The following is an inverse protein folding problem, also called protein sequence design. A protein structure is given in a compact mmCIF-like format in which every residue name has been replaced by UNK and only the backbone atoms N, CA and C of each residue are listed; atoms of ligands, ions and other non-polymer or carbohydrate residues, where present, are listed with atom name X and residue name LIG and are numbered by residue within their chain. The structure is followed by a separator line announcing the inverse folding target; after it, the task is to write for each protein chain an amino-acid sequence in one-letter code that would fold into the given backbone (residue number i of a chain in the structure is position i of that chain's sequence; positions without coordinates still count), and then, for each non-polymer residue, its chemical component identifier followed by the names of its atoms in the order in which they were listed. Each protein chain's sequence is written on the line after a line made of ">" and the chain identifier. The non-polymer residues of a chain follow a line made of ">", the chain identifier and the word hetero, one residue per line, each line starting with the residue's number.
data_IF_496793341121
#
_entry.id   IF_496793341121
#
_cell.length_a   1.000
_cell.length_b   1.000
_cell.length_c   1.000
_cell.angle_alpha   90.00
_cell.angle_beta   90.00
_cell.angle_gamma   90.00
#
_symmetry.space_group_name_H-M   'P 1'
#
loop_
_entity.id
_entity.type
_entity.pdbx_description
1 polymer ?
#
# COMPACT_ATOMS: atom_id res chain seq x y z
N UNK A 1 -10.60 -26.03 -6.05
CA UNK A 1 -8.52 -25.70 -5.95
C UNK A 1 -8.97 -25.05 -5.21
N UNK A 2 -7.94 -25.38 -4.12
CA UNK A 2 -8.30 -24.53 -2.40
C UNK A 2 -6.62 -22.91 -3.17
N UNK A 3 -7.40 -22.08 -3.19
CA UNK A 3 -6.50 -21.02 -3.46
C UNK A 3 -5.68 -20.79 -1.94
N UNK A 4 -4.04 -20.69 -2.06
CA UNK A 4 -3.15 -20.28 -1.16
C UNK A 4 -3.48 -19.34 -1.14
N UNK A 5 -4.13 -18.76 -0.12
CA UNK A 5 -3.83 -17.39 0.35
C UNK A 5 -2.45 -16.84 0.99
N UNK A 6 -2.03 -15.79 0.11
CA UNK A 6 -0.61 -15.67 0.89
C UNK A 6 -0.78 -14.41 1.62
N UNK A 7 0.08 -14.24 2.38
CA UNK A 7 0.09 -12.59 3.42
C UNK A 7 -0.19 -11.36 2.75
N UNK A 8 0.35 -11.58 0.98
CA UNK A 8 -0.24 -9.97 0.65
C UNK A 8 -1.17 -10.04 0.00
N UNK A 9 -2.01 -11.08 -0.19
CA UNK A 9 -3.22 -10.79 -0.75
C UNK A 9 -4.32 -10.06 0.53
N UNK A 10 -4.21 -9.76 1.29
CA UNK A 10 -4.94 -8.72 1.76
C UNK A 10 -4.87 -7.77 1.41
N UNK A 11 -4.19 -7.17 1.18
CA UNK A 11 -3.45 -5.58 1.02
C UNK A 11 -4.77 -5.25 -0.59
N UNK A 12 -5.13 -5.96 -1.37
CA UNK A 12 -5.91 -5.67 -2.52
C UNK A 12 -6.88 -6.42 -2.18
N UNK A 13 -7.88 -5.93 -2.89
CA UNK A 13 -9.40 -6.43 -3.06
C UNK A 13 -9.09 -7.42 -4.62
N UNK A 14 -10.19 -8.43 -4.77
CA UNK A 14 -10.20 -9.11 -6.10
C UNK A 14 -9.98 -8.32 -7.30
N UNK A 15 -11.01 -7.24 -7.15
CA UNK A 15 -11.47 -6.29 -8.08
C UNK A 15 -10.27 -5.23 -8.37
N UNK A 16 -9.29 -4.75 -7.12
CA UNK A 16 -8.36 -3.70 -7.31
C UNK A 16 -7.17 -4.81 -8.44
N UNK A 17 -6.95 -6.48 -7.55
CA UNK A 17 -5.83 -6.85 -8.25
C UNK A 17 -5.71 -7.14 -9.77
N UNK A 18 -7.19 -7.28 -9.88
CA UNK A 18 -7.52 -7.48 -11.45
C UNK A 18 -6.76 -6.21 -12.42
N UNK A 19 -7.53 -5.36 -11.91
CA UNK A 19 -7.13 -3.73 -12.59
C UNK A 19 -5.47 -3.71 -12.33
N UNK A 20 -4.78 -4.25 -11.28
CA UNK A 20 -3.81 -4.16 -11.22
C UNK A 20 -2.87 -4.85 -11.97
N UNK A 21 -3.38 -5.84 -12.57
CA UNK A 21 -3.21 -6.64 -13.84
C UNK A 21 -2.74 -6.48 -15.13
N UNK A 22 -4.36 -5.81 -15.36
CA UNK A 22 -4.19 -5.09 -16.70
C UNK A 22 -3.70 -3.80 -17.18
N UNK A 23 -2.90 -3.32 -16.14
CA UNK A 23 -2.30 -2.08 -15.64
C UNK A 23 -0.94 -2.57 -15.86
N UNK A 24 -0.09 -3.33 -15.39
CA UNK A 24 1.31 -3.86 -16.05
C UNK A 24 1.26 -4.48 -17.19
N UNK A 25 0.03 -5.05 -17.78
CA UNK A 25 0.23 -5.67 -18.87
C UNK A 25 0.19 -4.82 -19.89
N UNK A 26 -0.91 -3.18 -19.49
CA UNK A 26 -0.76 -2.29 -20.31
C UNK A 26 0.37 -1.35 -20.85
N UNK A 27 1.04 -1.44 -19.61
CA UNK A 27 2.47 -0.63 -19.09
C UNK A 27 3.53 -1.37 -20.33
N UNK A 28 3.93 -2.92 -20.00
CA UNK A 28 4.36 -3.65 -20.98
C UNK A 28 4.21 -3.58 -22.26
N UNK A 29 3.19 -3.35 -22.74
CA UNK A 29 2.83 -3.16 -24.24
C UNK A 29 2.86 -1.49 -25.04
N UNK A 30 2.37 -0.55 -24.24
CA UNK A 30 3.26 0.85 -24.25
C UNK A 30 4.32 1.39 -24.33
N UNK A 31 5.16 0.51 -23.16
CA UNK A 31 6.49 1.16 -22.94
C UNK A 31 7.91 0.25 -23.28
N UNK A 32 7.25 -1.08 -23.81
CA UNK A 32 8.30 -2.00 -24.11
C UNK A 32 8.15 -2.64 -25.06
N UNK A 33 6.94 -2.45 -25.75
CA UNK A 33 6.49 -3.16 -26.87
C UNK A 33 6.33 -4.56 -26.90
N UNK A 34 6.17 -5.00 -25.54
CA UNK A 34 5.93 -6.24 -24.94
C UNK A 34 4.95 -6.68 -24.69
N UNK A 35 4.45 -7.81 -25.27
CA UNK A 35 2.98 -8.03 -24.94
C UNK A 35 3.04 -9.21 -24.06
N UNK A 36 2.60 -8.99 -22.66
CA UNK A 36 2.77 -9.93 -21.37
C UNK A 36 1.44 -10.35 -20.76
N UNK A 37 1.27 -11.78 -21.06
CA UNK A 37 -0.03 -12.51 -20.30
C UNK A 37 -0.68 -12.17 -18.85
N UNK A 38 -1.66 -12.68 -18.75
CA UNK A 38 -2.48 -11.92 -17.34
C UNK A 38 -1.72 -13.23 -16.05
N UNK A 39 -0.42 -14.16 -16.59
CA UNK A 39 -0.02 -15.08 -15.77
C UNK A 39 1.29 -14.48 -15.10
N UNK A 40 2.08 -14.25 -16.27
CA UNK A 40 2.95 -13.07 -15.95
C UNK A 40 2.99 -11.96 -15.25
N UNK A 41 1.99 -11.22 -15.58
CA UNK A 41 1.29 -9.88 -14.94
C UNK A 41 1.64 -10.12 -13.54
N UNK A 42 0.43 -11.10 -13.16
CA UNK A 42 0.01 -12.01 -11.81
C UNK A 42 1.42 -11.92 -11.19
N UNK A 43 2.50 -12.44 -11.29
CA UNK A 43 3.46 -12.73 -11.02
C UNK A 43 4.33 -11.59 -10.75
N UNK A 44 4.44 -10.63 -11.60
CA UNK A 44 4.87 -9.31 -11.21
C UNK A 44 4.34 -8.81 -10.32
N UNK A 45 2.77 -8.65 -10.09
CA UNK A 45 2.51 -8.47 -9.14
C UNK A 45 2.18 -8.86 -7.56
N UNK A 46 2.45 -9.75 -7.86
CA UNK A 46 2.65 -11.03 -6.10
C UNK A 46 4.04 -10.05 -5.74
N UNK A 47 5.56 -10.41 -6.64
CA UNK A 47 6.68 -10.40 -6.54
C UNK A 47 7.07 -8.48 -5.84
N UNK A 48 6.31 -7.65 -6.61
CA UNK A 48 5.79 -6.36 -6.10
C UNK A 48 5.10 -6.18 -4.62
N UNK A 49 4.39 -6.64 -4.64
CA UNK A 49 2.87 -6.74 -3.32
C UNK A 49 4.03 -7.36 -2.11
N UNK A 50 4.72 -8.46 -2.16
CA UNK A 50 5.73 -9.23 -1.01
C UNK A 50 6.80 -8.28 -1.04
N UNK A 51 7.78 -7.62 -1.49
CA UNK A 51 8.57 -6.88 -1.54
C UNK A 51 8.58 -5.44 -0.64
N UNK A 52 7.41 -4.84 -1.65
CA UNK A 52 7.07 -3.22 -0.73
C UNK A 52 5.96 -3.41 -0.24
N UNK A 53 4.88 -4.29 -0.55
CA UNK A 53 3.61 -4.16 0.11
C UNK A 53 3.36 -3.92 1.41
N UNK A 54 3.84 -4.37 2.38
CA UNK A 54 4.19 -4.12 4.08
C UNK A 54 4.97 -3.18 4.47
N UNK A 55 5.87 -3.47 3.75
CA UNK A 55 7.16 -1.95 4.14
C UNK A 55 6.08 -0.39 4.20
N UNK A 56 5.50 -0.33 2.69
CA UNK A 56 4.46 0.78 2.33
C UNK A 56 3.65 0.84 3.60
N UNK A 57 2.87 -0.15 3.68
CA UNK A 57 1.71 -0.28 4.49
C UNK A 57 1.81 0.69 5.99
N UNK A 58 3.22 0.06 6.49
CA UNK A 58 3.77 0.07 7.65
C UNK A 58 3.90 1.49 8.29
N UNK A 59 5.06 2.09 6.88
CA UNK A 59 5.49 2.97 6.86
C UNK A 59 4.14 4.52 6.62
N UNK A 60 3.16 4.08 6.16
CA UNK A 60 2.28 5.42 6.17
C UNK A 60 1.38 4.80 7.91
N UNK A 61 1.17 3.66 8.52
CA UNK A 61 0.41 3.88 9.67
C UNK A 61 1.60 4.64 10.46
N UNK A 62 3.10 4.56 10.31
CA UNK A 62 3.69 5.53 11.42
C UNK A 62 3.69 6.66 11.05
N UNK A 63 3.65 7.08 9.47
CA UNK A 63 3.04 8.60 9.52
C UNK A 63 2.39 9.24 10.04
N UNK A 64 1.13 8.13 9.80
CA UNK A 64 -0.69 8.62 10.75
C UNK A 64 -0.03 8.90 12.43
N UNK A 65 0.73 7.86 12.76
CA UNK A 65 0.92 7.96 14.22
C UNK A 65 1.93 9.18 14.89
N UNK A 66 2.65 9.68 13.83
CA UNK A 66 3.79 10.65 14.06
C UNK A 66 2.78 12.23 14.35
N UNK A 67 1.92 12.23 12.98
CA UNK A 67 1.09 13.12 12.78
C UNK A 67 0.40 13.09 13.85
N UNK A 68 -0.30 12.36 14.60
CA UNK A 68 -1.48 12.36 15.75
C UNK A 68 -0.66 12.29 17.06
N UNK A 69 0.99 12.36 17.37
CA UNK A 69 1.52 12.30 18.17
C UNK A 69 1.50 14.41 18.14
N UNK A 70 2.54 14.79 17.10
CA UNK A 70 2.47 16.16 16.95
C UNK A 70 1.24 17.19 17.29
N UNK A 71 -0.22 16.40 17.18
CA UNK A 71 -1.05 16.98 17.17
C UNK A 71 -1.64 16.94 18.63
N UNK A 72 -1.18 15.87 19.36
CA UNK A 72 -1.40 15.97 21.01
C UNK A 72 -0.86 16.53 21.85
N UNK A 73 0.76 16.81 21.81
CA UNK A 73 1.35 17.40 22.23
C UNK A 73 1.61 18.83 22.05
N UNK A 74 0.75 19.31 20.81
CA UNK A 74 0.49 20.99 20.76
C UNK A 74 -1.08 21.21 21.94
N UNK A 75 -1.85 20.56 21.55
CA UNK A 75 -3.42 20.31 22.83
C UNK A 75 -2.55 20.34 23.64
N UNK A 76 -1.81 19.71 24.53
CA UNK A 76 -1.09 19.13 25.93
C UNK A 76 -0.48 21.05 26.59
N UNK A 77 0.43 21.30 25.65
CA UNK A 77 0.51 22.62 25.35
C UNK A 77 -0.60 23.61 25.71
N UNK A 78 -1.23 23.06 24.67
CA UNK A 78 -2.65 24.52 24.87
C UNK A 78 -3.44 24.10 26.35
N UNK A 79 -3.22 23.34 26.81
CA UNK A 79 -3.91 23.00 27.81
C UNK A 79 -2.96 23.78 29.13
N UNK A 80 -2.01 23.70 28.94
CA UNK A 80 -1.42 23.71 30.46
C UNK A 80 -1.18 25.41 30.19
N UNK A 81 -1.45 26.60 29.08
CA UNK A 81 -1.17 27.42 29.04
C UNK A 81 -2.53 28.20 29.62
N UNK A 82 -3.59 27.14 29.65
CA UNK A 82 -4.73 27.86 29.87
C UNK A 82 -5.14 27.65 31.50
N UNK A 83 -4.56 26.89 32.32
CA UNK A 83 -4.43 26.33 33.69
C UNK A 83 -3.01 27.61 34.37
N UNK A 84 -2.46 27.36 33.74
CA UNK A 84 -1.68 28.48 34.01
C UNK A 84 -1.73 30.02 34.17
N UNK A 85 -3.34 30.41 33.88
CA UNK A 85 -3.93 31.72 33.56
C UNK A 85 -4.32 32.19 35.09
#
# INVERSE_FOLDING_TARGET
>A
MTKIKRKWDSFLSDKKRKTCIDEIITFYKEKQDESIGFIKAGEILDFVLQVSGETIYNKGIEDARNLLKNRWENLEIDLDLLINK
#
